data_IF_081968357186
#
_entry.id   IF_081968357186
#
_cell.length_a   1.000
_cell.length_b   1.000
_cell.length_c   1.000
_cell.angle_alpha   90.00
_cell.angle_beta   90.00
_cell.angle_gamma   90.00
#
_symmetry.space_group_name_H-M   'P 1'
#
loop_
_entity.id
_entity.type
_entity.pdbx_description
1 polymer ?
#
# COMPACT_ATOMS: atom_id res chain seq x y z
N UNK A 1 -15.45 15.74 21.38
CA UNK A 1 -15.76 17.23 19.64
C UNK A 1 -14.96 16.48 18.61
N UNK A 2 -15.64 15.53 17.73
CA UNK A 2 -15.28 15.82 16.58
C UNK A 2 -15.39 16.44 15.60
N UNK A 3 -13.70 17.04 15.34
CA UNK A 3 -12.92 17.69 14.89
C UNK A 3 -13.39 17.92 13.16
N UNK A 4 -14.78 17.86 12.78
CA UNK A 4 -14.63 17.59 11.23
C UNK A 4 -14.15 18.14 10.27
N UNK A 5 -12.90 17.60 9.98
CA UNK A 5 -11.81 18.38 9.30
C UNK A 5 -11.74 17.93 7.75
N UNK A 6 -12.17 19.10 7.11
CA UNK A 6 -12.43 18.59 5.41
C UNK A 6 -11.55 18.60 5.08
N UNK A 7 -11.61 18.15 4.26
CA UNK A 7 -10.25 17.36 2.86
C UNK A 7 -10.43 18.51 1.67
N UNK A 8 -8.64 18.91 1.37
CA UNK A 8 -8.50 19.41 0.16
C UNK A 8 -7.93 18.29 -0.93
N UNK A 9 -8.96 18.24 -2.33
CA UNK A 9 -8.88 16.67 -3.42
C UNK A 9 -8.15 17.56 -4.45
N UNK A 10 -7.09 16.51 -5.07
CA UNK A 10 -6.60 17.01 -6.46
C UNK A 10 -7.45 15.87 -7.64
N UNK A 11 -8.00 16.23 -8.47
CA UNK A 11 -8.36 15.08 -9.87
C UNK A 11 -7.37 15.14 -10.69
N UNK A 12 -6.25 14.48 -11.04
CA UNK A 12 -5.21 14.20 -12.13
C UNK A 12 -6.24 13.26 -12.99
N UNK A 13 -6.41 13.59 -14.36
CA UNK A 13 -6.90 12.74 -15.67
C UNK A 13 -7.34 13.34 -16.60
N UNK A 14 -6.54 12.95 -17.61
CA UNK A 14 -5.93 13.50 -19.02
C UNK A 14 -7.49 13.51 -19.92
N UNK A 15 -7.96 12.90 -19.71
CA UNK A 15 -9.76 12.83 -20.23
C UNK A 15 -10.71 13.26 -19.70
N UNK A 16 -10.83 14.70 -20.24
CA UNK A 16 -11.82 15.58 -20.09
C UNK A 16 -13.51 15.04 -19.56
N UNK A 17 -13.75 14.15 -19.73
CA UNK A 17 -15.18 13.54 -19.41
C UNK A 17 -14.66 12.54 -18.28
N UNK A 18 -13.79 11.91 -18.39
CA UNK A 18 -13.52 11.15 -16.67
C UNK A 18 -13.23 12.21 -15.43
N UNK A 19 -12.35 13.40 -15.92
CA UNK A 19 -12.19 14.54 -14.54
C UNK A 19 -13.32 15.06 -15.01
N UNK A 20 -14.45 15.56 -15.04
CA UNK A 20 -15.38 16.28 -15.06
C UNK A 20 -16.69 14.96 -14.34
N UNK A 21 -16.95 14.37 -14.60
CA UNK A 21 -17.01 12.85 -13.49
C UNK A 21 -16.75 12.61 -12.91
N UNK A 22 -15.65 12.60 -11.94
CA UNK A 22 -15.03 12.57 -11.14
C UNK A 22 -15.21 13.47 -10.15
N UNK A 23 -15.18 14.77 -10.67
CA UNK A 23 -14.95 15.99 -10.23
C UNK A 23 -16.65 16.30 -9.18
N UNK A 24 -17.59 15.77 -10.40
CA UNK A 24 -19.40 15.79 -9.82
C UNK A 24 -19.60 14.88 -8.75
N UNK A 25 -18.76 13.57 -8.63
CA UNK A 25 -18.81 12.99 -7.59
C UNK A 25 -18.36 13.33 -6.55
N UNK A 26 -16.65 14.22 -6.61
CA UNK A 26 -16.30 14.64 -5.48
C UNK A 26 -17.14 15.64 -4.28
N UNK A 27 -18.00 16.74 -5.50
CA UNK A 27 -19.17 17.60 -4.80
C UNK A 27 -20.17 16.86 -4.38
N UNK A 28 -20.21 15.51 -3.98
CA UNK A 28 -21.61 14.93 -3.53
C UNK A 28 -20.43 14.09 -1.74
N UNK A 29 -19.68 14.46 -1.44
CA UNK A 29 -19.08 13.85 -0.51
C UNK A 29 -18.49 14.73 0.18
N UNK A 30 -19.12 15.14 1.72
CA UNK A 30 -19.10 16.29 2.36
C UNK A 30 -17.92 16.27 2.84
N UNK A 31 -17.27 15.23 3.45
CA UNK A 31 -15.27 15.23 3.48
C UNK A 31 -14.54 16.81 3.01
N UNK A 32 -14.84 16.42 1.58
CA UNK A 32 -14.42 17.01 0.58
C UNK A 32 -14.87 18.83 0.26
N UNK A 33 -13.84 19.96 0.80
CA UNK A 33 -14.34 21.26 0.63
C UNK A 33 -14.27 21.64 -0.92
N UNK A 34 -12.86 21.28 -1.43
CA UNK A 34 -11.73 22.19 -2.24
C UNK A 34 -11.13 21.48 -3.33
N UNK A 35 -11.53 21.01 -4.20
CA UNK A 35 -11.52 20.43 -5.58
C UNK A 35 -10.85 20.84 -6.44
N UNK A 36 -9.37 20.60 -6.95
CA UNK A 36 -8.50 20.84 -7.58
C UNK A 36 -8.52 20.14 -9.22
N UNK A 37 -8.37 20.70 -10.12
CA UNK A 37 -8.20 19.96 -11.42
C UNK A 37 -6.70 19.79 -12.07
N UNK A 38 -6.05 18.77 -12.41
CA UNK A 38 -5.11 18.46 -13.93
C UNK A 38 -5.22 17.99 -14.87
N UNK A 39 -4.84 18.43 -15.63
CA UNK A 39 -5.28 17.45 -17.00
C UNK A 39 -4.03 16.52 -17.27
N UNK A 40 -3.17 16.36 -16.79
CA UNK A 40 -1.93 15.48 -17.07
C UNK A 40 -1.22 15.75 -15.56
N UNK A 41 -0.11 14.94 -16.07
CA UNK A 41 0.92 14.42 -14.97
C UNK A 41 2.14 15.75 -14.48
N UNK A 42 2.36 16.49 -15.47
CA UNK A 42 3.28 17.47 -15.32
C UNK A 42 2.68 18.66 -14.10
N UNK A 43 0.87 19.14 -15.18
CA UNK A 43 -0.25 19.69 -14.11
C UNK A 43 0.17 19.41 -12.88
N UNK A 44 -0.28 17.67 -12.39
CA UNK A 44 -0.40 17.83 -11.11
C UNK A 44 0.62 18.16 -10.59
N UNK A 45 1.62 17.93 -10.50
CA UNK A 45 3.00 18.20 -9.89
C UNK A 45 2.83 19.59 -9.25
N UNK A 46 2.75 20.26 -10.15
CA UNK A 46 2.64 21.94 -10.51
C UNK A 46 1.44 22.17 -9.21
N UNK A 47 0.23 21.98 -9.48
CA UNK A 47 -0.56 21.66 -8.83
C UNK A 47 -0.44 21.17 -6.94
N UNK A 48 0.41 20.03 -6.80
CA UNK A 48 0.89 19.28 -5.68
C UNK A 48 1.19 20.30 -4.59
N UNK A 49 2.34 20.75 -5.47
CA UNK A 49 3.27 21.84 -4.41
C UNK A 49 2.99 23.22 -4.57
N UNK A 50 1.90 23.78 -5.18
CA UNK A 50 1.03 25.04 -5.11
C UNK A 50 -0.01 25.04 -3.84
N UNK A 51 -0.93 23.78 -4.02
CA UNK A 51 -2.23 23.57 -3.43
C UNK A 51 -2.38 22.50 -2.31
N UNK A 52 -1.30 22.25 -1.73
CA UNK A 52 -0.93 20.98 -0.96
C UNK A 52 -2.01 20.33 -0.72
N UNK A 53 -2.95 19.35 -1.69
CA UNK A 53 -3.95 18.87 -1.55
C UNK A 53 -4.12 17.30 -0.35
N UNK A 54 -4.56 17.39 0.54
CA UNK A 54 -4.78 16.11 1.43
C UNK A 54 -4.38 14.64 0.86
N UNK A 55 -6.20 15.08 -0.48
CA UNK A 55 -5.80 13.66 -1.03
C UNK A 55 -5.56 13.79 -2.78
N UNK A 56 -5.19 12.68 -3.45
CA UNK A 56 -4.96 13.42 -4.98
C UNK A 56 -5.95 11.99 -5.53
N UNK A 57 -6.93 11.98 -6.10
CA UNK A 57 -7.61 11.07 -7.19
C UNK A 57 -6.45 11.22 -8.72
N UNK A 58 -5.86 10.20 -8.83
CA UNK A 58 -4.88 10.11 -9.76
C UNK A 58 -4.79 9.02 -10.92
N UNK A 59 -5.18 9.37 -11.91
CA UNK A 59 -5.53 8.19 -12.99
C UNK A 59 -3.83 7.86 -13.18
N UNK A 60 -3.86 6.41 -13.80
CA UNK A 60 -2.32 5.54 -14.07
C UNK A 60 -1.74 6.12 -15.38
N UNK A 61 -2.62 5.82 -16.64
CA UNK A 61 -2.01 5.89 -17.84
C UNK A 61 -2.62 7.90 -17.63
N UNK A 62 -1.60 8.24 -18.26
CA UNK A 62 -1.28 9.85 -18.84
C UNK A 62 -0.01 9.60 -19.69
N UNK A 63 -0.22 10.16 -20.82
CA UNK A 63 0.66 10.71 -22.03
C UNK A 63 1.79 11.05 -21.61
N UNK A 64 1.74 12.50 -20.43
CA UNK A 64 3.17 13.06 -20.47
C UNK A 64 3.84 12.65 -19.23
N UNK A 65 3.56 12.39 -17.86
CA UNK A 65 4.14 12.00 -16.71
C UNK A 65 2.81 10.86 -16.00
N UNK A 66 3.17 9.63 -15.91
CA UNK A 66 2.41 8.75 -15.47
C UNK A 66 2.06 8.71 -13.86
N UNK A 67 0.48 8.24 -13.81
CA UNK A 67 0.50 8.88 -12.12
C UNK A 67 1.06 7.98 -11.48
N UNK A 68 2.26 6.97 -11.66
CA UNK A 68 2.65 6.19 -10.37
C UNK A 68 3.77 7.18 -10.22
N UNK A 69 4.51 7.64 -11.25
CA UNK A 69 5.69 8.96 -11.13
C UNK A 69 5.31 10.10 -10.42
N UNK A 70 3.77 10.47 -10.67
CA UNK A 70 3.41 11.28 -9.87
C UNK A 70 3.38 11.06 -8.49
N UNK A 71 2.78 10.06 -7.70
CA UNK A 71 2.96 8.98 -6.91
C UNK A 71 3.80 9.19 -6.16
N UNK A 72 5.08 8.61 -7.16
CA UNK A 72 6.44 8.35 -6.27
C UNK A 72 6.53 9.45 -5.49
N UNK A 73 6.32 10.81 -6.35
CA UNK A 73 6.82 12.18 -5.93
C UNK A 73 6.62 12.96 -4.84
N UNK A 74 5.20 12.25 -5.38
CA UNK A 74 4.10 12.52 -3.24
C UNK A 74 4.80 11.89 -2.20
N UNK A 75 5.48 10.74 -2.28
CA UNK A 75 5.93 9.68 -1.24
C UNK A 75 6.76 10.45 -0.39
N UNK A 76 7.97 11.58 -0.97
CA UNK A 76 8.78 12.30 -1.00
C UNK A 76 8.40 13.65 -0.10
N UNK A 77 6.72 13.58 -0.23
CA UNK A 77 6.53 15.19 1.00
C UNK A 77 6.21 14.72 1.99
N UNK A 78 6.30 15.99 2.59
CA UNK A 78 5.76 16.04 3.85
C UNK A 78 5.08 17.57 4.48
N UNK A 79 3.28 16.69 4.73
CA UNK A 79 3.00 15.86 4.70
C UNK A 79 2.50 15.36 3.53
N UNK A 80 2.68 14.00 3.01
CA UNK A 80 2.66 13.57 2.42
C UNK A 80 0.36 13.22 1.71
N UNK A 81 0.72 13.33 0.89
CA UNK A 81 -1.37 13.40 0.43
C UNK A 81 -1.54 11.91 0.13
N UNK A 82 -3.07 11.69 0.28
CA UNK A 82 -3.67 10.39 0.69
C UNK A 82 -3.79 9.82 -0.84
N UNK A 83 -3.03 8.95 -1.60
CA UNK A 83 -3.54 8.87 -3.23
C UNK A 83 -4.55 7.86 -3.22
N UNK A 84 -5.04 7.95 -4.22
CA UNK A 84 -6.50 7.17 -4.12
C UNK A 84 -6.19 6.91 -6.14
N UNK A 85 -5.38 5.47 -6.84
CA UNK A 85 -5.66 5.55 -8.22
C UNK A 85 -7.04 5.58 -8.72
N UNK A 86 -7.41 5.83 -9.93
CA UNK A 86 -8.27 6.00 -11.09
C UNK A 86 -8.02 5.42 -12.45
N UNK A 87 -8.19 4.33 -12.64
CA UNK A 87 -7.78 3.83 -14.18
C UNK A 87 -9.03 2.68 -14.79
N UNK A 88 -8.58 2.17 -15.70
CA UNK A 88 -9.48 1.46 -16.56
C UNK A 88 -8.88 0.47 -16.63
N UNK A 89 -7.67 -0.04 -15.96
CA UNK A 89 -6.63 -1.11 -16.35
C UNK A 89 -6.60 -1.73 -15.07
N UNK A 90 -7.44 -3.04 -14.66
CA UNK A 90 -6.94 -3.82 -13.37
C UNK A 90 -5.52 -4.41 -13.33
N UNK A 91 -4.29 -4.30 -14.19
CA UNK A 91 -2.93 -4.78 -13.95
C UNK A 91 -2.05 -4.08 -13.13
N UNK A 92 -2.31 -2.59 -13.23
CA UNK A 92 -1.59 -1.36 -12.66
C UNK A 92 -2.14 -2.00 -10.46
N UNK A 93 -2.81 -2.09 -10.59
CA UNK A 93 -2.87 -2.14 -8.94
C UNK A 93 -1.87 -2.80 -8.41
N UNK A 94 -0.87 -3.82 -9.09
CA UNK A 94 0.42 -4.51 -8.03
C UNK A 94 1.70 -3.03 -7.94
N UNK A 95 1.64 -1.62 -9.12
CA UNK A 95 2.52 -0.90 -9.20
C UNK A 95 2.31 -0.23 -8.37
N UNK A 96 0.16 0.98 -8.18
CA UNK A 96 0.09 1.35 -6.79
C UNK A 96 0.41 0.99 -5.56
N UNK A 97 0.79 0.22 -5.39
CA UNK A 97 1.32 -0.67 -4.19
C UNK A 97 2.92 -0.32 -3.37
N UNK A 98 3.30 -0.23 -4.37
CA UNK A 98 4.51 0.60 -4.11
C UNK A 98 5.31 1.50 -3.79
N UNK A 99 3.53 2.85 -3.83
CA UNK A 99 3.55 3.97 -3.73
C UNK A 99 2.87 4.52 -2.39
N UNK A 100 2.31 3.28 -1.51
CA UNK A 100 1.60 3.52 -0.37
C UNK A 100 -0.16 4.47 -0.75
N UNK A 101 -0.18 3.85 -1.72
CA UNK A 101 -1.41 4.09 -2.79
C UNK A 101 -2.92 3.86 -1.59
N UNK A 102 -3.69 4.93 -1.18
CA UNK A 102 -4.71 4.47 -0.26
C UNK A 102 -6.03 3.48 -0.71
N UNK A 103 -5.89 3.81 -2.00
CA UNK A 103 -7.38 2.96 -2.71
C UNK A 103 -6.92 3.06 -4.09
N UNK A 104 -7.43 1.93 -4.89
CA UNK A 104 -7.46 1.72 -6.21
C UNK A 104 -8.91 1.44 -6.92
N UNK A 105 -9.69 2.42 -7.51
CA UNK A 105 -10.69 2.22 -8.13
C UNK A 105 -11.10 2.48 -9.72
N UNK A 106 -11.67 1.00 -10.02
CA UNK A 106 -11.51 1.06 -11.11
C UNK A 106 -12.78 2.12 -11.96
N UNK A 107 -12.38 2.62 -13.32
CA UNK A 107 -13.35 3.10 -13.99
C UNK A 107 -14.15 2.29 -14.72
N UNK A 108 -15.72 2.78 -14.53
CA UNK A 108 -16.24 4.16 -14.22
C UNK A 108 -16.12 3.68 -12.45
N UNK A 109 -16.04 5.09 -12.51
CA UNK A 109 -15.71 5.27 -10.58
C UNK A 109 -16.91 5.46 -9.92
N UNK A 110 -17.58 4.30 -9.04
CA UNK A 110 -18.68 4.36 -8.24
C UNK A 110 -19.02 5.18 -7.37
N UNK A 111 -20.14 6.42 -7.19
CA UNK A 111 -19.62 6.86 -6.06
C UNK A 111 -19.77 6.32 -4.43
N UNK A 112 -20.11 4.79 -4.47
CA UNK A 112 -20.05 4.60 -3.26
C UNK A 112 -18.48 4.16 -2.77
N UNK A 113 -17.89 4.02 -3.70
CA UNK A 113 -16.46 3.64 -4.13
C UNK A 113 -15.45 4.32 -3.43
N UNK A 114 -15.89 5.48 -4.22
CA UNK A 114 -15.63 6.68 -3.73
C UNK A 114 -15.21 7.25 -2.35
N UNK A 115 -16.65 7.24 -2.35
CA UNK A 115 -16.88 7.34 -0.18
C UNK A 115 -16.13 6.75 0.27
N UNK A 116 -16.11 5.24 -0.04
CA UNK A 116 -15.21 4.56 1.21
C UNK A 116 -13.80 4.68 1.15
N UNK A 117 -13.42 5.30 -0.17
CA UNK A 117 -11.71 5.74 -0.38
C UNK A 117 -11.55 7.26 0.50
N UNK A 118 -12.54 8.39 0.63
CA UNK A 118 -12.38 9.57 1.00
C UNK A 118 -12.30 8.85 2.52
N UNK A 119 -13.39 8.07 2.90
CA UNK A 119 -13.30 8.24 4.25
C UNK A 119 -11.85 7.25 5.16
N UNK A 120 -11.40 6.29 4.02
CA UNK A 120 -10.24 5.71 4.54
C UNK A 120 -8.87 6.71 4.32
N UNK A 121 -8.86 7.43 3.57
CA UNK A 121 -7.84 8.55 3.53
C UNK A 121 -7.64 9.60 4.91
N UNK A 122 -9.34 9.94 4.99
CA UNK A 122 -9.36 11.00 6.64
C UNK A 122 -8.99 9.94 7.48
N UNK A 123 -9.70 8.65 7.40
CA UNK A 123 -9.07 8.23 8.97
C UNK A 123 -7.32 7.92 8.98
N UNK A 124 -6.80 7.57 7.93
CA UNK A 124 -5.24 7.38 7.37
C UNK A 124 -4.50 8.65 7.86
N UNK A 125 -4.84 10.08 8.30
CA UNK A 125 -4.70 11.55 7.99
C UNK A 125 -4.69 11.78 9.17
N UNK A 126 -5.79 11.15 10.35
CA UNK A 126 -6.60 11.71 11.19
C UNK A 126 -5.00 10.88 12.41
N UNK A 127 -5.17 9.85 11.98
CA UNK A 127 -4.07 8.71 13.02
C UNK A 127 -2.68 9.46 12.71
N UNK A 128 -1.95 9.60 11.28
CA UNK A 128 -0.65 10.45 11.46
C UNK A 128 -0.61 11.51 12.53
N UNK A 129 -1.75 12.38 12.89
CA UNK A 129 -1.28 13.00 13.49
C UNK A 129 -1.08 13.03 15.20
N UNK A 130 -1.26 11.67 15.40
CA UNK A 130 -1.15 11.43 16.77
C UNK A 130 0.40 9.79 17.12
N UNK A 131 0.23 9.38 15.62
CA UNK A 131 1.38 8.57 15.87
C UNK A 131 2.33 8.37 14.75
N UNK A 132 4.03 9.34 14.55
CA UNK A 132 4.18 8.97 12.86
C UNK A 132 5.20 7.91 13.62
N UNK A 133 4.75 6.76 14.52
CA UNK A 133 5.53 5.40 14.86
C UNK A 133 4.59 4.40 14.74
N UNK A 134 3.75 4.86 14.11
CA UNK A 134 2.75 3.17 14.62
C UNK A 134 1.39 2.93 13.33
N UNK A 135 1.86 3.42 12.16
CA UNK A 135 0.75 3.33 11.33
C UNK A 135 0.32 1.65 11.04
N UNK A 136 -0.22 1.12 11.73
CA UNK A 136 -0.91 -0.43 11.70
C UNK A 136 -1.91 -1.02 10.47
N UNK A 137 -2.62 0.35 10.17
CA UNK A 137 -3.65 -0.20 8.97
C UNK A 137 -3.00 0.12 7.63
N UNK A 138 -1.90 -0.84 7.72
CA UNK A 138 -1.68 -0.81 6.05
C UNK A 138 -2.41 -1.98 5.37
N UNK A 139 -2.65 -1.95 4.32
CA UNK A 139 -3.43 -3.00 3.23
C UNK A 139 -2.78 -3.51 2.41
N UNK A 140 -2.22 -4.72 2.15
CA UNK A 140 -1.70 -5.81 0.91
C UNK A 140 -2.90 -6.13 -0.30
N UNK A 141 -2.88 -5.63 -1.41
CA UNK A 141 -3.60 -5.66 -2.56
C UNK A 141 -3.09 -7.29 -3.01
N UNK A 142 -3.84 -8.19 -2.70
CA UNK A 142 -3.60 -9.21 -3.31
C UNK A 142 -5.01 -9.81 -4.81
N UNK A 143 -3.82 -10.90 -5.50
CA UNK A 143 -5.62 -11.03 -6.75
C UNK A 143 -5.85 -12.70 -6.26
N UNK A 144 -7.30 -12.52 -6.11
CA UNK A 144 -7.80 -13.77 -5.67
C UNK A 144 -8.96 -14.45 -6.67
N UNK A 145 -8.31 -14.75 -8.09
CA UNK A 145 -9.30 -15.63 -9.02
C UNK A 145 -9.00 -14.49 -10.00
N UNK A 146 -10.11 -13.50 -10.24
CA UNK A 146 -10.20 -12.49 -11.19
C UNK A 146 -10.63 -11.09 -9.96
N UNK A 147 -10.29 -11.22 -8.68
CA UNK A 147 -10.69 -9.66 -8.15
C UNK A 147 -9.39 -9.21 -7.19
N UNK A 148 -9.22 -8.00 -7.18
CA UNK A 148 -8.33 -7.52 -6.10
C UNK A 148 -8.73 -7.30 -4.70
N UNK A 149 -8.22 -7.55 -3.83
CA UNK A 149 -9.21 -7.75 -2.55
C UNK A 149 -7.90 -6.73 -1.65
N UNK A 150 -8.07 -6.25 -0.71
CA UNK A 150 -7.58 -5.43 0.43
C UNK A 150 -7.04 -6.68 1.35
N UNK A 151 -5.92 -6.97 1.64
CA UNK A 151 -5.23 -7.62 2.95
C UNK A 151 -4.90 -6.80 3.93
N UNK A 152 -5.71 -6.89 5.11
CA UNK A 152 -4.78 -5.75 6.02
C UNK A 152 -3.53 -6.88 6.40
N UNK A 153 -2.19 -5.80 6.50
CA UNK A 153 -0.93 -6.17 6.88
C UNK A 153 -1.36 -7.10 8.26
N UNK A 154 -1.72 -7.05 8.96
CA UNK A 154 -1.88 -7.30 10.40
C UNK A 154 -2.52 -9.20 10.26
N UNK A 155 -2.81 -9.25 9.15
CA UNK A 155 -3.52 -10.49 8.73
C UNK A 155 -2.56 -11.28 8.15
N UNK A 156 -1.28 -10.87 7.40
CA UNK A 156 -0.26 -11.52 6.65
C UNK A 156 0.63 -12.14 7.90
N UNK A 157 0.43 -13.85 7.90
CA UNK A 157 1.22 -14.85 8.60
C UNK A 157 3.02 -14.57 7.73
N UNK A 158 2.83 -14.86 6.61
CA UNK A 158 4.07 -14.82 5.94
C UNK A 158 3.94 -15.16 4.30
N UNK A 159 5.46 -14.56 3.85
CA UNK A 159 5.38 -14.65 2.33
C UNK A 159 6.45 -15.70 1.85
N UNK A 160 5.95 -16.17 0.82
CA UNK A 160 6.99 -17.19 0.45
C UNK A 160 6.92 -17.14 -1.26
N UNK A 161 7.86 -17.01 -1.93
CA UNK A 161 8.45 -16.76 -3.27
C UNK A 161 8.06 -18.04 -3.88
N UNK A 162 7.33 -18.16 -5.23
CA UNK A 162 6.49 -19.10 -5.77
C UNK A 162 6.91 -18.69 -7.26
N UNK A 163 8.23 -18.79 -7.52
CA UNK A 163 8.53 -18.87 -9.19
C UNK A 163 8.65 -17.41 -9.50
N UNK A 164 7.79 -16.89 -10.39
CA UNK A 164 7.69 -15.49 -10.75
C UNK A 164 6.95 -14.48 -9.48
N UNK A 165 6.08 -15.72 -8.52
CA UNK A 165 5.14 -14.81 -8.21
C UNK A 165 5.32 -15.02 -6.32
N UNK A 166 4.77 -13.76 -5.40
CA UNK A 166 4.70 -14.08 -4.06
C UNK A 166 3.63 -14.67 -3.37
N UNK A 167 3.87 -15.86 -2.81
CA UNK A 167 2.23 -16.63 -2.29
C UNK A 167 2.30 -15.61 -0.44
N UNK A 168 1.34 -15.03 -0.49
CA UNK A 168 1.40 -14.45 0.92
C UNK A 168 0.00 -15.36 1.43
N UNK A 169 0.37 -15.85 2.95
CA UNK A 169 -0.25 -16.60 3.41
C UNK A 169 -1.27 -15.35 4.54
N UNK A 170 -2.15 -15.61 4.91
CA UNK A 170 -3.34 -14.90 5.57
C UNK A 170 -4.33 -15.54 6.16
N UNK A 171 -4.77 -15.70 7.29
CA UNK A 171 -5.96 -16.24 7.74
C UNK A 171 -6.80 -17.39 7.27
N UNK A 172 -5.59 -18.81 7.13
CA UNK A 172 -5.65 -19.59 6.57
C UNK A 172 -5.99 -19.65 5.24
N UNK A 173 -5.46 -19.23 4.35
CA UNK A 173 -5.60 -18.82 2.62
C UNK A 173 -4.86 -18.11 2.68
N UNK A 174 -4.41 -18.52 1.15
CA UNK A 174 -3.30 -17.37 0.38
C UNK A 174 -3.57 -17.27 -0.88
N UNK A 175 -2.90 -16.12 -1.20
CA UNK A 175 -2.88 -15.46 -2.42
C UNK A 175 -1.95 -14.82 -3.33
N UNK A 176 -2.16 -14.84 -4.25
CA UNK A 176 -0.55 -14.97 -5.38
C UNK A 176 -0.02 -13.24 -5.70
N UNK A 177 0.66 -12.67 -5.41
CA UNK A 177 1.34 -11.67 -5.69
C UNK A 177 2.32 -11.54 -6.76
N UNK A 178 2.42 -10.48 -7.87
CA UNK A 178 3.31 -10.77 -8.85
C UNK A 178 4.01 -9.15 -8.40
N UNK A 179 5.09 -9.82 -7.30
CA UNK A 179 5.76 -8.89 -6.69
C UNK A 179 7.17 -9.44 -6.55
N UNK A 180 8.51 -8.90 -6.01
CA UNK A 180 9.95 -9.11 -6.11
C UNK A 180 9.46 -9.17 -4.06
N UNK A 181 10.66 -10.38 -3.69
CA UNK A 181 10.66 -10.52 -1.95
C UNK A 181 11.32 -8.73 -1.71
N UNK A 182 12.03 -8.58 -2.28
CA UNK A 182 12.65 -7.03 -1.69
C UNK A 182 11.81 -5.94 -1.89
N UNK A 183 10.59 -5.68 -3.11
CA UNK A 183 9.89 -4.87 -2.87
C UNK A 183 8.65 -4.77 -1.84
N UNK A 184 8.64 -6.18 -1.52
CA UNK A 184 7.81 -6.80 0.14
C UNK A 184 8.44 -6.13 1.50
N UNK A 185 10.15 -6.17 1.62
CA UNK A 185 10.40 -6.38 2.54
C UNK A 185 10.90 -4.73 2.64
N UNK A 186 10.50 -3.80 1.37
CA UNK A 186 10.23 -2.51 1.82
C UNK A 186 9.08 -1.84 2.22
N UNK A 187 7.56 -2.17 2.02
CA UNK A 187 6.74 -2.06 1.95
C UNK A 187 6.33 -2.52 3.26
N UNK A 188 6.54 -3.53 3.75
CA UNK A 188 5.95 -4.23 5.10
C UNK A 188 7.08 -3.67 5.96
N UNK A 189 6.28 -3.71 7.03
CA UNK A 189 6.59 -3.10 8.70
C UNK A 189 7.52 -3.84 9.02
N UNK A 190 9.09 -3.59 9.10
CA UNK A 190 10.76 -4.63 9.74
C UNK A 190 9.78 -4.89 11.34
N UNK A 191 9.69 -4.01 12.18
CA UNK A 191 8.91 -3.98 13.12
C UNK A 191 7.66 -5.31 13.08
N UNK A 192 6.86 -5.92 12.48
CA UNK A 192 6.00 -6.81 12.25
C UNK A 192 6.92 -8.16 11.41
N UNK A 193 7.18 -7.82 10.46
CA UNK A 193 7.99 -8.85 9.51
C UNK A 193 9.32 -8.73 10.00
N UNK A 194 10.12 -10.20 9.32
CA UNK A 194 11.55 -9.93 9.11
C UNK A 194 11.39 -11.46 8.02
N UNK A 195 12.69 -10.76 7.21
CA UNK A 195 12.92 -11.41 6.14
C UNK A 195 14.37 -12.48 6.80
N UNK A 196 14.02 -13.91 7.02
CA UNK A 196 14.79 -15.16 7.05
C UNK A 196 15.29 -16.24 6.28
N UNK A 197 15.04 -15.55 4.76
CA UNK A 197 15.13 -16.06 3.80
C UNK A 197 15.34 -15.41 2.49
N UNK A 198 16.02 -15.92 1.32
CA UNK A 198 15.95 -14.84 -0.09
C UNK A 198 14.49 -15.19 -0.46
N UNK A 199 14.03 -16.24 -0.08
CA UNK A 199 12.63 -16.17 -0.55
C UNK A 199 11.46 -16.55 0.49
N UNK A 200 12.09 -16.22 1.44
CA UNK A 200 10.66 -16.02 2.79
C UNK A 200 11.12 -14.96 3.83
N UNK A 201 9.63 -14.50 3.88
CA UNK A 201 9.58 -13.71 5.15
C UNK A 201 8.52 -13.83 6.18
N UNK A 202 8.44 -13.47 7.45
CA UNK A 202 7.43 -14.34 8.50
C UNK A 202 7.25 -13.20 9.31
N UNK A 203 6.21 -13.32 9.81
CA UNK A 203 5.62 -12.40 11.01
C UNK A 203 6.25 -12.67 12.22
N UNK A 204 6.93 -12.01 12.87
CA UNK A 204 7.64 -11.73 13.95
C UNK A 204 7.30 -12.15 15.11
N UNK A 205 6.14 -12.15 15.74
CA UNK A 205 5.21 -12.99 16.60
C UNK A 205 4.86 -14.07 16.81
N UNK A 206 4.91 -14.68 14.74
CA UNK A 206 4.39 -15.96 14.96
C UNK A 206 5.67 -16.46 14.48
N UNK A 207 7.15 -16.20 15.11
CA UNK A 207 7.82 -17.27 15.36
C UNK A 207 8.16 -17.62 17.03
N UNK A 208 7.38 -19.27 16.93
CA UNK A 208 7.48 -20.06 18.06
C UNK A 208 9.05 -20.16 18.69
N UNK A 209 9.68 -20.08 18.03
CA UNK A 209 10.92 -21.26 18.51
C UNK A 209 12.61 -20.92 17.39
N UNK A 210 13.49 -20.66 17.52
CA UNK A 210 14.51 -20.67 16.76
C UNK A 210 15.50 -22.24 16.72
N UNK A 211 15.36 -22.99 15.99
CA UNK A 211 16.46 -24.19 16.40
C UNK A 211 17.59 -23.91 15.15
N UNK A 212 18.43 -25.03 16.16
CA UNK A 212 19.80 -25.16 15.42
C UNK A 212 19.68 -27.01 14.67
N UNK A 213 20.00 -26.94 13.08
CA UNK A 213 20.38 -28.43 13.19
C UNK A 213 21.76 -28.76 12.18
N UNK A 214 22.73 -29.13 12.82
CA UNK A 214 24.36 -28.70 12.37
C UNK A 214 24.23 -27.21 12.02
N UNK A 215 24.96 -26.78 11.33
CA UNK A 215 25.55 -25.83 10.56
C UNK A 215 24.08 -25.07 10.01
N UNK A 216 23.10 -25.02 9.94
CA UNK A 216 21.37 -25.02 9.26
C UNK A 216 21.07 -24.61 10.47
N UNK A 217 20.30 -23.33 10.22
CA UNK A 217 18.77 -22.81 11.44
C UNK A 217 17.55 -22.68 10.57
N UNK A 218 16.37 -22.84 11.52
CA UNK A 218 14.87 -23.02 11.20
C UNK A 218 14.32 -21.91 11.92
N UNK A 219 13.53 -21.34 11.77
CA UNK A 219 12.30 -20.80 12.45
C UNK A 219 10.84 -22.34 12.63
N UNK A 220 10.78 -22.01 13.91
CA UNK A 220 9.19 -22.65 13.69
C UNK A 220 7.90 -22.12 14.30
N UNK A 221 7.41 -21.95 13.04
CA UNK A 221 6.48 -21.29 13.95
C UNK A 221 5.16 -21.46 14.29
N UNK A 222 3.89 -20.92 15.17
CA UNK A 222 3.09 -21.58 15.92
C UNK A 222 2.09 -22.43 15.24
N UNK A 223 2.09 -22.06 14.07
CA UNK A 223 1.15 -23.20 13.12
C UNK A 223 2.32 -24.64 12.88
N UNK A 224 3.33 -24.75 13.66
CA UNK A 224 4.03 -26.04 13.16
C UNK A 224 4.91 -26.02 12.48
N UNK A 225 4.72 -24.85 11.46
CA UNK A 225 5.88 -25.30 10.11
C UNK A 225 7.33 -24.87 10.14
N UNK A 226 8.32 -25.60 9.96
CA UNK A 226 9.76 -25.03 9.85
C UNK A 226 9.96 -24.16 8.34
N UNK A 227 11.14 -23.04 8.29
CA UNK A 227 11.29 -22.35 7.53
C UNK A 227 13.04 -22.45 7.71
N UNK A 228 13.44 -22.79 6.47
CA UNK A 228 14.73 -22.30 6.66
C UNK A 228 15.34 -21.06 6.21
N UNK A 229 16.21 -20.48 7.95
CA UNK A 229 16.96 -19.62 7.87
C UNK A 229 18.29 -19.10 6.41
N UNK A 230 18.44 -18.45 5.83
CA UNK A 230 19.43 -18.07 5.09
C UNK A 230 20.59 -17.52 5.83
N UNK A 231 22.03 -17.72 5.42
CA UNK A 231 22.95 -17.19 6.30
C UNK A 231 23.21 -15.96 6.49
N UNK A 232 22.73 -15.06 5.23
CA UNK A 232 22.43 -13.69 5.36
C UNK A 232 21.57 -13.08 6.53
N UNK A 233 20.46 -14.04 6.50
CA UNK A 233 19.50 -13.38 7.38
C UNK A 233 19.58 -13.76 8.23
N UNK A 234 20.60 -14.44 9.44
CA UNK A 234 20.67 -14.84 10.49
C UNK A 234 20.54 -13.48 11.45
N UNK A 235 21.53 -12.27 10.97
CA UNK A 235 21.10 -11.58 11.82
C UNK A 235 19.85 -11.09 12.21
N UNK A 236 18.82 -10.82 11.34
CA UNK A 236 17.44 -10.27 11.44
C UNK A 236 16.88 -11.02 12.42
N UNK A 237 17.13 -12.06 12.92
CA UNK A 237 16.37 -12.81 14.01
C UNK A 237 16.62 -12.90 15.26
N UNK A 238 18.16 -12.27 15.20
CA UNK A 238 18.91 -13.05 16.56
C UNK A 238 19.04 -11.85 17.69
N UNK A 239 18.96 -10.87 17.13
CA UNK A 239 18.93 -9.13 17.41
C UNK A 239 21.05 -9.46 17.18
N UNK A 240 21.57 -8.06 17.25
CA UNK A 240 22.66 -8.11 17.68
C UNK A 240 23.04 -9.06 19.26
N UNK A 241 23.18 -9.88 19.25
CA UNK A 241 23.74 -10.56 20.48
C UNK A 241 25.59 -10.52 20.02
N UNK A 242 25.72 -9.33 20.07
CA UNK A 242 27.16 -8.97 20.43
C UNK A 242 27.80 -9.91 22.09
N UNK A 243 28.17 -10.83 21.81
CA UNK A 243 29.49 -11.08 22.72
C UNK A 243 30.01 -10.12 24.01
#
# INVERSE_FOLDING_TARGET
METNEFLSGLIVDDEPLARSRLHKLCQRIDALDKVYLAAGGKEALHKIDESRPDIVLLDVDMPDISGLRVAEYCSDLLPRPEIIFTTAHRTYAVNAFRLYATDYLLKPVKESLLREAVDRARDNRSRRGVDDANSANQWLWVSDRSELLQLPVNDIERVEAERDYMRVYARGRSYLLHESMSSLESTLPNRIFVRIHRSTMVRRDLIAEIRRRGRRRYVVLKDGAHRAVGPLYAGNILGNETD
#
